data_IF_541659068174
#
_entry.id   IF_541659068174
#
_cell.length_a   1.000
_cell.length_b   1.000
_cell.length_c   1.000
_cell.angle_alpha   90.00
_cell.angle_beta   90.00
_cell.angle_gamma   90.00
#
_symmetry.space_group_name_H-M   'P 1'
#
loop_
_entity.id
_entity.type
_entity.pdbx_description
1 polymer ?
#
# COMPACT_ATOMS: atom_id res chain seq x y z
N UNK A 1 -71.64 8.49 12.02
CA UNK A 1 -70.96 7.06 12.75
C UNK A 1 -69.78 7.29 11.12
N UNK A 2 -70.05 7.25 9.96
CA UNK A 2 -68.89 7.05 8.71
C UNK A 2 -68.23 8.36 8.45
N UNK A 3 -68.41 9.72 9.34
CA UNK A 3 -67.20 10.59 9.21
C UNK A 3 -65.92 10.36 10.32
N UNK A 4 -66.24 10.20 11.45
CA UNK A 4 -65.67 9.80 12.27
C UNK A 4 -64.26 9.43 12.51
N UNK A 5 -64.90 8.04 11.50
CA UNK A 5 -64.03 7.17 11.12
C UNK A 5 -62.88 6.99 10.16
N UNK A 6 -63.50 7.96 9.34
CA UNK A 6 -62.51 8.46 8.10
C UNK A 6 -61.50 9.56 8.81
N UNK A 7 -61.69 10.28 10.14
CA UNK A 7 -60.49 11.29 10.31
C UNK A 7 -59.52 10.35 11.24
N UNK A 8 -60.03 9.16 12.02
CA UNK A 8 -58.82 8.77 12.87
C UNK A 8 -58.14 7.84 11.71
N UNK A 9 -58.56 7.52 11.02
CA UNK A 9 -57.67 6.51 9.69
C UNK A 9 -56.64 7.50 8.92
N UNK A 10 -57.11 8.62 8.52
CA UNK A 10 -56.14 9.92 8.07
C UNK A 10 -55.09 10.43 8.97
N UNK A 11 -55.58 10.36 10.34
CA UNK A 11 -53.92 10.75 11.88
C UNK A 11 -53.25 9.62 11.35
N UNK A 12 -54.19 8.33 11.93
CA UNK A 12 -53.25 7.23 12.17
C UNK A 12 -52.24 6.82 11.21
N UNK A 13 -52.93 6.80 9.58
CA UNK A 13 -52.08 7.48 8.51
C UNK A 13 -50.80 7.99 8.56
N UNK A 14 -51.24 9.41 8.59
CA UNK A 14 -50.05 10.37 8.99
C UNK A 14 -49.16 10.39 9.69
N UNK A 15 -49.18 9.61 11.34
CA UNK A 15 -48.63 9.33 11.95
C UNK A 15 -47.92 7.68 11.95
N UNK A 16 -48.12 6.93 10.73
CA UNK A 16 -46.95 6.26 10.38
C UNK A 16 -46.67 6.56 9.41
N UNK A 17 -46.78 7.39 8.79
CA UNK A 17 -45.91 8.09 7.48
C UNK A 17 -45.01 8.68 8.00
N UNK A 18 -45.38 9.48 8.94
CA UNK A 18 -43.56 10.47 9.54
C UNK A 18 -42.84 9.60 10.73
N UNK A 19 -43.57 8.37 11.09
CA UNK A 19 -42.72 7.41 11.66
C UNK A 19 -41.99 6.59 10.79
N UNK A 20 -42.25 6.46 9.30
CA UNK A 20 -41.66 5.19 8.48
C UNK A 20 -40.48 6.34 7.73
N UNK A 21 -40.91 7.67 7.67
CA UNK A 21 -40.23 8.69 7.03
C UNK A 21 -39.10 8.94 7.99
N UNK A 22 -39.25 9.41 9.17
CA UNK A 22 -38.42 9.66 10.30
C UNK A 22 -37.02 8.44 10.59
N UNK A 23 -37.73 6.67 10.30
CA UNK A 23 -36.96 5.57 10.26
C UNK A 23 -36.50 5.73 9.13
N UNK A 24 -36.16 5.83 7.70
CA UNK A 24 -36.20 6.02 6.39
C UNK A 24 -34.40 6.93 6.70
N UNK A 25 -35.05 8.29 6.93
CA UNK A 25 -34.05 9.39 7.24
C UNK A 25 -32.89 8.90 8.10
N UNK A 26 -33.09 8.18 9.13
CA UNK A 26 -32.14 7.81 10.28
C UNK A 26 -31.51 6.52 9.66
N UNK A 27 -31.76 5.37 8.53
CA UNK A 27 -31.10 4.84 7.84
C UNK A 27 -30.06 5.33 7.02
N UNK A 28 -30.84 6.29 6.01
CA UNK A 28 -30.31 6.83 5.04
C UNK A 28 -29.16 7.81 5.85
N UNK A 29 -29.14 8.22 6.92
CA UNK A 29 -27.67 9.30 7.41
C UNK A 29 -26.87 7.91 7.90
N UNK A 30 -26.94 7.48 8.49
CA UNK A 30 -26.46 6.11 9.07
C UNK A 30 -25.39 5.43 7.62
N UNK A 31 -26.46 5.33 6.63
CA UNK A 31 -25.58 4.53 5.62
C UNK A 31 -24.23 5.71 4.83
N UNK A 32 -24.90 7.32 4.63
CA UNK A 32 -23.72 7.58 4.32
C UNK A 32 -22.61 8.22 5.06
N UNK A 33 -22.68 7.78 6.54
CA UNK A 33 -21.72 7.81 7.56
C UNK A 33 -21.16 5.85 7.49
N UNK A 34 -21.65 5.36 7.04
CA UNK A 34 -21.00 4.47 6.89
C UNK A 34 -19.60 4.59 5.39
N UNK A 35 -20.56 4.93 4.40
CA UNK A 35 -19.79 4.99 3.30
C UNK A 35 -18.76 5.69 3.54
N UNK A 36 -18.88 7.03 3.79
CA UNK A 36 -17.54 8.05 4.18
C UNK A 36 -16.06 7.50 5.22
N UNK A 37 -16.89 6.71 5.98
CA UNK A 37 -15.65 5.66 6.46
C UNK A 37 -15.17 4.73 6.13
N UNK A 38 -15.98 4.04 5.20
CA UNK A 38 -15.48 2.84 3.68
C UNK A 38 -14.61 3.80 3.09
N UNK A 39 -14.76 5.17 2.90
CA UNK A 39 -13.64 5.76 1.86
C UNK A 39 -12.65 6.15 2.55
N UNK A 40 -12.59 6.53 3.79
CA UNK A 40 -11.53 7.22 4.59
C UNK A 40 -10.37 5.67 4.63
N UNK A 41 -11.10 4.77 5.04
CA UNK A 41 -10.30 3.59 5.27
C UNK A 41 -9.48 3.04 4.15
N UNK A 42 -10.19 3.26 2.70
CA UNK A 42 -9.91 2.94 1.12
C UNK A 42 -8.49 4.37 1.31
N UNK A 43 -8.75 5.17 1.42
CA UNK A 43 -7.23 6.26 1.53
C UNK A 43 -6.45 6.18 2.29
N UNK A 44 -6.80 5.30 3.54
CA UNK A 44 -5.08 4.99 4.31
C UNK A 44 -4.32 3.34 4.06
N UNK A 45 -5.68 2.61 3.36
CA UNK A 45 -5.18 1.57 2.78
C UNK A 45 -4.24 1.78 1.69
N UNK A 46 -4.71 2.56 0.36
CA UNK A 46 -4.10 2.86 -0.68
C UNK A 46 -2.69 3.42 -0.47
N UNK A 47 -2.72 4.68 0.44
CA UNK A 47 -1.59 5.28 0.83
C UNK A 47 -0.47 4.51 1.39
N UNK A 48 -0.98 3.52 2.31
CA UNK A 48 0.06 2.85 2.71
C UNK A 48 0.97 1.63 1.96
N UNK A 49 0.12 1.30 0.85
CA UNK A 49 0.24 0.56 -0.57
C UNK A 49 1.56 1.13 -1.13
N UNK A 50 1.11 2.63 -1.40
CA UNK A 50 1.84 3.33 -2.17
C UNK A 50 3.01 3.54 -1.74
N UNK A 51 3.17 4.08 -0.39
CA UNK A 51 4.43 4.28 0.57
C UNK A 51 5.10 3.17 0.30
N UNK A 52 4.83 1.73 0.40
CA UNK A 52 5.53 0.75 0.16
C UNK A 52 5.90 0.56 -0.94
N UNK A 53 5.67 0.80 -1.78
CA UNK A 53 5.79 0.76 -3.47
C UNK A 53 7.04 1.85 -3.71
N UNK A 54 6.80 2.89 -3.15
CA UNK A 54 8.04 3.63 -3.00
C UNK A 54 9.21 3.46 -2.19
N UNK A 55 8.92 3.11 -1.27
CA UNK A 55 10.27 2.15 -0.16
C UNK A 55 10.98 0.89 -1.47
N UNK A 56 10.17 -0.46 -1.60
CA UNK A 56 10.53 -1.10 -2.78
C UNK A 56 11.71 -0.21 -3.78
N UNK A 57 10.82 0.83 -4.42
CA UNK A 57 11.58 1.53 -5.56
C UNK A 57 13.06 1.44 -5.25
N UNK A 58 12.59 2.57 -3.84
CA UNK A 58 14.24 3.41 -3.71
C UNK A 58 15.06 2.14 -3.07
N UNK A 59 14.62 0.83 -2.74
CA UNK A 59 15.25 -0.04 -1.87
C UNK A 59 15.98 -0.73 -3.68
N UNK A 60 15.43 -1.35 -4.54
CA UNK A 60 15.80 -1.63 -5.92
C UNK A 60 16.63 -0.31 -6.55
N UNK A 61 16.46 0.76 -6.48
CA UNK A 61 17.69 2.10 -6.50
C UNK A 61 18.97 1.93 -6.40
N UNK A 62 18.90 1.53 -4.96
CA UNK A 62 20.07 1.60 -4.12
C UNK A 62 20.66 0.41 -4.36
N UNK A 63 19.90 -0.85 -4.32
CA UNK A 63 20.98 -2.10 -5.02
C UNK A 63 21.15 -1.78 -6.93
N UNK A 64 20.26 -1.30 -7.29
CA UNK A 64 21.37 -1.27 -8.45
C UNK A 64 22.21 -0.89 -8.66
N UNK A 65 22.83 0.71 -7.72
CA UNK A 65 23.83 1.62 -7.76
C UNK A 65 24.71 0.08 -7.06
N UNK A 66 24.55 -0.22 -6.00
CA UNK A 66 25.01 -0.85 -5.49
C UNK A 66 25.66 -1.91 -6.24
N UNK A 67 24.95 -2.76 -6.78
CA UNK A 67 25.44 -3.58 -7.96
C UNK A 67 26.80 -3.67 -9.50
N UNK A 68 26.05 -2.47 -9.65
CA UNK A 68 27.24 -1.25 -10.44
C UNK A 68 28.33 -1.45 -9.87
N UNK A 69 28.27 -0.59 -8.98
CA UNK A 69 30.01 -0.55 -8.53
C UNK A 69 30.46 -1.89 -8.02
N UNK A 70 29.61 -2.67 -7.59
CA UNK A 70 30.24 -3.88 -7.06
C UNK A 70 30.85 -4.73 -8.34
N UNK A 71 30.05 -4.55 -9.90
CA UNK A 71 30.51 -5.03 -10.79
C UNK A 71 31.88 -4.55 -11.35
N UNK A 72 31.93 -3.25 -10.95
CA UNK A 72 33.44 -2.44 -11.41
C UNK A 72 34.36 -2.91 -10.00
N UNK A 73 34.32 -3.42 -8.94
CA UNK A 73 35.24 -4.01 -8.21
C UNK A 73 35.76 -5.19 -8.98
N UNK A 74 34.74 -6.07 -9.33
CA UNK A 74 34.98 -7.43 -9.57
C UNK A 74 35.78 -7.64 -11.31
N UNK A 75 35.45 -6.21 -11.80
CA UNK A 75 36.17 -6.42 -13.23
C UNK A 75 37.53 -5.62 -13.12
N UNK A 76 38.04 -4.86 -12.04
CA UNK A 76 39.08 -4.19 -11.52
C UNK A 76 40.16 -5.75 -11.09
N UNK A 77 39.44 -6.04 -10.19
CA UNK A 77 40.46 -7.73 -9.82
C UNK A 77 40.53 -8.70 -10.96
N UNK A 78 39.62 -8.79 -11.97
CA UNK A 78 39.76 -9.75 -12.60
C UNK A 78 40.43 -9.42 -13.89
N UNK A 79 40.79 -8.16 -14.03
CA UNK A 79 41.87 -7.09 -15.39
C UNK A 79 40.96 -7.62 -16.43
N UNK A 80 39.33 -7.82 -16.23
CA UNK A 80 38.62 -7.74 -17.39
C UNK A 80 38.84 -6.62 -18.37
N UNK A 81 38.36 -6.73 -19.51
CA UNK A 81 37.60 -5.79 -20.37
C UNK A 81 39.17 -4.38 -20.41
N UNK A 82 40.42 -5.30 -20.12
CA UNK A 82 41.41 -4.25 -20.71
C UNK A 82 41.73 -3.36 -18.89
N UNK A 83 40.74 -3.44 -18.24
CA UNK A 83 41.25 -2.54 -16.83
C UNK A 83 42.33 -3.47 -15.87
N UNK A 84 43.10 -2.22 -15.94
CA UNK A 84 44.22 -2.73 -14.88
C UNK A 84 43.86 -2.56 -13.17
N UNK A 85 44.04 -4.09 -12.40
CA UNK A 85 43.68 -3.39 -11.18
C UNK A 85 44.70 -1.68 -11.03
N UNK A 86 43.66 -1.03 -10.09
CA UNK A 86 44.48 0.19 -9.68
C UNK A 86 43.93 0.41 -7.93
N UNK A 87 44.73 0.98 -7.37
CA UNK A 87 44.11 0.75 -5.86
C UNK A 87 43.27 2.45 -6.09
N UNK A 88 43.94 3.68 -6.81
CA UNK A 88 42.89 5.25 -6.79
C UNK A 88 41.59 4.89 -6.93
N UNK A 89 41.80 3.87 -8.32
CA UNK A 89 40.42 4.17 -8.58
C UNK A 89 39.46 2.64 -7.75
N UNK A 90 39.76 2.06 -6.91
CA UNK A 90 39.08 1.31 -6.62
C UNK A 90 38.47 2.10 -4.72
N UNK A 91 39.47 3.06 -4.36
CA UNK A 91 39.40 3.70 -3.39
C UNK A 91 38.28 4.99 -3.83
N UNK A 92 38.10 5.24 -4.99
CA UNK A 92 36.94 6.29 -5.70
C UNK A 92 35.87 5.25 -5.72
N UNK A 93 35.47 4.12 -5.90
CA UNK A 93 34.52 3.39 -5.80
C UNK A 93 34.16 3.02 -4.11
N UNK A 94 34.88 2.25 -3.51
CA UNK A 94 34.74 2.08 -2.15
C UNK A 94 35.65 2.51 -1.01
N UNK A 95 36.13 3.26 -0.04
CA UNK A 95 36.74 2.68 0.90
C UNK A 95 36.47 1.42 2.06
N UNK A 96 35.18 1.22 2.00
CA UNK A 96 35.05 0.29 3.33
C UNK A 96 35.06 -1.34 2.91
N UNK A 97 36.50 -1.61 3.98
CA UNK A 97 36.60 -3.10 3.63
C UNK A 97 35.28 -4.22 3.59
N UNK A 98 34.12 -3.93 4.48
CA UNK A 98 33.29 -4.51 4.51
C UNK A 98 33.00 -4.49 2.59
N UNK A 99 32.66 -3.25 2.34
CA UNK A 99 31.68 -3.47 0.63
C UNK A 99 32.91 -4.05 -0.06
N UNK A 100 34.23 -4.46 -0.14
CA UNK A 100 35.02 -5.43 -0.43
C UNK A 100 34.77 -6.67 -0.36
N UNK A 101 34.52 -7.03 0.97
CA UNK A 101 34.27 -8.28 1.41
C UNK A 101 32.75 -9.06 0.62
N UNK A 102 32.11 -8.30 1.16
CA UNK A 102 30.80 -8.51 0.68
C UNK A 102 30.53 -8.87 -0.87
N UNK A 103 31.17 -7.97 -1.34
CA UNK A 103 31.33 -8.45 -3.15
C UNK A 103 31.89 -9.26 -3.35
N UNK A 104 33.00 -9.50 -2.71
CA UNK A 104 33.59 -10.95 -3.29
C UNK A 104 33.45 -12.38 -2.33
N UNK A 105 32.82 -12.17 -1.47
CA UNK A 105 32.45 -13.36 -0.37
C UNK A 105 31.05 -13.67 -0.43
N UNK A 106 30.20 -13.12 -0.37
CA UNK A 106 28.55 -13.08 0.00
C UNK A 106 27.82 -12.97 -1.18
N UNK A 107 26.37 -13.71 -0.35
CA UNK A 107 25.33 -13.52 -1.96
C UNK A 107 24.89 -12.18 -1.53
N UNK A 108 24.26 -11.29 -2.57
CA UNK A 108 23.23 -10.30 -2.01
C UNK A 108 22.01 -11.03 -2.42
N UNK A 109 21.18 -11.55 -1.35
CA UNK A 109 19.85 -11.79 -0.52
C UNK A 109 19.26 -10.09 -1.25
N UNK A 110 17.92 -10.56 -2.02
CA UNK A 110 17.17 -9.76 -2.68
C UNK A 110 15.79 -10.07 -1.60
N UNK A 111 15.58 -8.97 -0.48
CA UNK A 111 14.51 -8.94 0.34
C UNK A 111 13.65 -7.76 0.96
N UNK A 112 13.44 -6.76 -0.35
CA UNK A 112 12.14 -5.75 -0.23
C UNK A 112 11.07 -5.82 0.84
N UNK A 113 11.27 -4.50 0.99
CA UNK A 113 10.14 -3.98 2.47
C UNK A 113 8.74 -4.27 1.67
N UNK A 114 7.98 -5.64 2.58
CA UNK A 114 6.58 -6.02 2.43
C UNK A 114 5.78 -6.01 3.68
N UNK A 115 6.04 -5.08 4.90
CA UNK A 115 5.30 -5.23 6.01
C UNK A 115 4.17 -4.56 5.95
N UNK A 116 3.78 -3.14 4.64
CA UNK A 116 2.67 -2.53 5.01
C UNK A 116 1.69 -3.55 4.23
N UNK A 117 2.22 -4.85 3.35
CA UNK A 117 1.26 -5.55 2.78
C UNK A 117 0.90 -6.44 3.42
N UNK A 118 1.86 -7.20 4.10
CA UNK A 118 1.37 -8.05 4.99
C UNK A 118 0.25 -7.51 6.27
N UNK A 119 0.22 -6.23 6.90
CA UNK A 119 -0.54 -5.33 7.41
C UNK A 119 -1.51 -5.33 7.42
N UNK A 120 -1.96 -4.81 5.75
CA UNK A 120 -3.32 -4.67 5.02
C UNK A 120 -3.59 -6.23 4.68
N UNK A 121 -2.89 -7.21 4.65
CA UNK A 121 -3.72 -8.43 4.17
C UNK A 121 -4.17 -8.85 5.60
N UNK A 122 -2.76 -9.17 6.59
CA UNK A 122 -3.45 -9.87 8.01
C UNK A 122 -4.50 -9.27 8.88
N UNK A 123 -5.12 -7.82 8.20
CA UNK A 123 -6.36 -7.13 8.94
C UNK A 123 -6.95 -6.91 8.07
N UNK A 124 -7.49 -7.55 7.22
CA UNK A 124 -8.34 -7.97 6.29
C UNK A 124 -8.62 -6.82 5.50
N UNK A 125 -8.18 -5.41 5.54
CA UNK A 125 -8.75 -4.17 4.72
C UNK A 125 -8.15 -3.84 3.20
N UNK A 126 -8.18 -4.74 2.95
CA UNK A 126 -7.64 -4.57 1.20
C UNK A 126 -9.30 -4.88 0.68
N UNK A 127 -10.40 -4.97 1.95
CA UNK A 127 -11.96 -5.24 1.48
C UNK A 127 -11.94 -3.90 1.00
N UNK A 128 -11.26 -2.45 1.59
CA UNK A 128 -11.48 -1.16 1.04
C UNK A 128 -11.29 -1.04 -0.41
N UNK A 129 -10.51 -1.35 -0.62
CA UNK A 129 -10.21 -1.47 -2.29
C UNK A 129 -11.28 -1.74 -3.37
N UNK A 130 -11.37 -0.14 -3.89
CA UNK A 130 -12.78 -0.83 -5.22
C UNK A 130 -12.62 -1.86 -6.07
N UNK A 131 -11.19 -2.09 -6.80
CA UNK A 131 -10.76 -2.57 -7.77
C UNK A 131 -10.40 -4.72 -7.50
N UNK A 132 -11.22 -4.70 -7.87
CA UNK A 132 -10.91 -6.15 -7.85
C UNK A 132 -10.10 -6.76 -8.43
N UNK A 133 -9.95 -6.13 -9.57
CA UNK A 133 -8.45 -6.82 -10.04
C UNK A 133 -7.34 -6.51 -9.35
N UNK A 134 -7.04 -5.70 -8.78
CA UNK A 134 -5.62 -4.97 -7.82
C UNK A 134 -5.92 -6.07 -6.43
N UNK A 135 -7.07 -6.84 -6.19
CA UNK A 135 -7.32 -7.39 -5.38
C UNK A 135 -6.83 -8.48 -5.71
N UNK A 136 -7.13 -9.23 -7.25
CA UNK A 136 -6.50 -10.54 -7.22
C UNK A 136 -5.34 -10.63 -7.89
N UNK A 137 -4.48 -9.60 -8.07
CA UNK A 137 -3.01 -9.65 -8.35
C UNK A 137 -2.05 -9.28 -7.00
N UNK A 138 -2.83 -9.20 -6.01
CA UNK A 138 -2.18 -8.92 -4.74
C UNK A 138 -2.96 -10.01 -3.68
#
# INVERSE_FOLDING_TARGET
>A
MSYLKKKYIIKYLFEFIVIVVGISVSFWLNEISIDNQNEDERIKVLNSLNMEVNEIRSYCDERLNRWSSDRQILRMFLNADGMRFNVDSLLKLTSSKNSIEFNLIYFRVFDPPMNRYYSVINAGTLKFVRSDKIKEIL
#
